data_IF_945633241727
#
_entry.id   IF_945633241727
#
_cell.length_a   1.000
_cell.length_b   1.000
_cell.length_c   1.000
_cell.angle_alpha   90.00
_cell.angle_beta   90.00
_cell.angle_gamma   90.00
#
_symmetry.space_group_name_H-M   'P 1'
#
loop_
_entity.id
_entity.type
_entity.pdbx_description
1 polymer ?
#
# COMPACT_ATOMS: atom_id res chain seq x y z
N UNK A 1 7.44 -6.56 -15.51
CA UNK A 1 8.06 -8.03 -14.79
C UNK A 1 7.79 -8.93 -15.59
N UNK A 2 8.61 -9.82 -16.18
CA UNK A 2 8.32 -11.09 -16.98
C UNK A 2 8.00 -12.06 -16.36
N UNK A 3 8.31 -12.90 -15.69
CA UNK A 3 7.67 -13.45 -14.45
C UNK A 3 7.00 -12.65 -12.90
N UNK A 4 5.85 -13.35 -13.05
CA UNK A 4 4.75 -12.79 -11.72
C UNK A 4 5.94 -13.44 -10.60
N UNK A 5 5.70 -12.82 -9.10
CA UNK A 5 6.46 -13.75 -8.31
C UNK A 5 5.87 -14.95 -7.52
N UNK A 6 6.74 -16.05 -7.43
CA UNK A 6 6.18 -17.47 -7.29
C UNK A 6 6.10 -17.86 -8.26
N UNK A 7 5.63 -18.03 -9.91
CA UNK A 7 6.00 -18.83 -10.67
C UNK A 7 6.96 -19.48 -10.70
N UNK A 8 6.68 -20.72 -11.49
CA UNK A 8 7.38 -22.05 -11.59
C UNK A 8 6.85 -23.10 -12.43
N UNK A 9 7.84 -23.67 -13.29
CA UNK A 9 7.74 -24.96 -13.96
C UNK A 9 7.12 -26.22 -13.66
N UNK A 10 6.06 -26.99 -13.75
CA UNK A 10 6.38 -27.95 -13.46
C UNK A 10 5.70 -29.10 -14.66
N UNK A 11 6.33 -30.38 -14.54
CA UNK A 11 5.74 -31.51 -15.45
C UNK A 11 5.03 -31.75 -15.49
N UNK A 12 3.67 -31.82 -14.68
CA UNK A 12 2.43 -31.85 -14.47
C UNK A 12 1.42 -30.38 -14.57
N UNK A 13 0.21 -30.67 -14.60
CA UNK A 13 -0.67 -30.19 -14.21
C UNK A 13 -1.53 -30.29 -12.79
N UNK A 14 -2.02 -29.24 -12.09
CA UNK A 14 -3.04 -29.35 -10.91
C UNK A 14 -3.90 -28.11 -10.89
N UNK A 15 -5.26 -28.95 -10.21
CA UNK A 15 -6.13 -28.12 -10.25
C UNK A 15 -6.68 -28.28 -8.65
N UNK A 16 -7.18 -27.08 -8.58
CA UNK A 16 -7.52 -26.42 -6.84
C UNK A 16 -8.89 -26.53 -6.88
N UNK A 17 -9.37 -27.33 -5.89
CA UNK A 17 -10.79 -27.57 -5.50
C UNK A 17 -11.33 -27.48 -4.28
N UNK A 18 -12.86 -27.29 -3.92
CA UNK A 18 -13.25 -27.11 -2.50
C UNK A 18 -12.64 -26.18 -1.49
N UNK A 19 -12.28 -25.38 -2.13
CA UNK A 19 -11.27 -23.65 -1.27
C UNK A 19 -12.68 -23.59 -0.23
N UNK A 20 -12.05 -23.32 1.07
CA UNK A 20 -12.92 -23.01 1.65
C UNK A 20 -12.09 -21.59 2.53
N UNK A 21 -12.32 -20.49 3.05
CA UNK A 21 -11.93 -19.66 3.97
C UNK A 21 -13.14 -19.42 5.15
N UNK A 22 -12.39 -18.88 6.28
CA UNK A 22 -13.02 -18.52 7.27
C UNK A 22 -12.23 -17.72 8.34
N UNK A 23 -12.61 -16.81 8.81
CA UNK A 23 -12.24 -16.21 10.01
C UNK A 23 -12.60 -17.18 11.23
N UNK A 24 -11.66 -17.08 12.00
CA UNK A 24 -11.73 -17.78 13.66
C UNK A 24 -11.56 -16.89 14.44
N UNK A 25 -12.71 -16.55 15.70
CA UNK A 25 -11.76 -15.34 16.57
C UNK A 25 -11.19 -14.04 16.27
N UNK A 26 -11.99 -13.56 15.30
CA UNK A 26 -11.29 -12.33 14.38
C UNK A 26 -10.20 -12.47 13.91
N UNK A 27 -9.13 -13.33 13.97
CA UNK A 27 -7.29 -13.33 14.32
C UNK A 27 -6.76 -15.20 12.93
N UNK A 28 -7.43 -15.24 12.87
CA UNK A 28 -7.25 -16.55 12.40
C UNK A 28 -7.79 -16.74 10.51
N UNK A 29 -7.23 -16.74 9.93
CA UNK A 29 -7.85 -17.03 8.89
C UNK A 29 -7.37 -18.59 8.43
N UNK A 30 -8.53 -19.39 8.79
CA UNK A 30 -8.51 -20.47 8.30
C UNK A 30 -9.00 -21.15 7.03
N UNK A 31 -7.82 -21.51 6.10
CA UNK A 31 -7.99 -22.10 4.91
C UNK A 31 -7.78 -23.41 4.58
N UNK A 32 -8.51 -24.45 3.18
CA UNK A 32 -8.99 -25.39 3.06
C UNK A 32 -8.78 -25.51 1.62
N UNK A 33 -8.31 -26.62 1.09
CA UNK A 33 -8.53 -26.55 -0.49
C UNK A 33 -8.17 -28.15 -0.62
N UNK A 34 -8.22 -28.67 -1.62
CA UNK A 34 -7.84 -29.80 -2.27
C UNK A 34 -6.96 -29.61 -3.64
N UNK A 35 -5.93 -30.26 -3.77
CA UNK A 35 -4.98 -29.88 -4.68
C UNK A 35 -5.05 -31.33 -5.95
N UNK A 36 -5.22 -32.00 -6.83
CA UNK A 36 -5.54 -32.29 -7.50
C UNK A 36 -4.35 -32.74 -8.72
N UNK A 37 -3.90 -33.70 -9.22
CA UNK A 37 -2.78 -33.71 -9.94
C UNK A 37 -3.37 -34.68 -10.94
N UNK A 38 -3.83 -33.41 -12.70
CA UNK A 38 -5.09 -33.66 -13.60
C UNK A 38 -3.75 -33.96 -14.69
N UNK A 39 -2.21 -33.90 -14.48
CA UNK A 39 -1.52 -34.63 -15.95
C UNK A 39 -1.38 -36.24 -15.27
N UNK A 40 -0.21 -36.53 -15.93
CA UNK A 40 0.34 -38.21 -16.17
C UNK A 40 1.42 -38.38 -15.48
N UNK A 41 2.02 -37.21 -14.88
CA UNK A 41 3.07 -37.67 -13.85
C UNK A 41 3.29 -36.87 -13.17
N UNK A 42 4.11 -37.83 -12.01
CA UNK A 42 4.55 -37.42 -10.59
C UNK A 42 4.99 -36.05 -10.04
N UNK A 43 4.19 -35.13 -9.80
CA UNK A 43 5.14 -34.28 -8.87
C UNK A 43 4.76 -33.15 -7.49
N UNK A 44 5.73 -32.39 -7.42
CA UNK A 44 5.32 -31.69 -6.38
C UNK A 44 4.48 -30.55 -6.67
N UNK A 45 3.85 -29.78 -5.69
CA UNK A 45 2.74 -28.25 -6.04
C UNK A 45 3.36 -27.68 -4.74
N UNK A 46 2.94 -26.17 -4.76
CA UNK A 46 3.39 -25.53 -4.29
C UNK A 46 2.43 -24.45 -4.22
N UNK A 47 1.43 -24.53 -3.30
CA UNK A 47 0.31 -23.96 -2.86
C UNK A 47 0.58 -22.41 -2.12
N UNK A 48 0.53 -21.60 -2.73
CA UNK A 48 0.55 -19.93 -1.98
C UNK A 48 -0.76 -19.49 -2.19
N UNK A 49 -0.41 -18.76 -0.95
CA UNK A 49 -2.10 -18.37 -0.43
C UNK A 49 -1.53 -16.88 -0.56
N UNK A 50 -2.34 -16.02 -0.96
CA UNK A 50 -2.26 -14.42 -1.33
C UNK A 50 -3.71 -13.96 -0.92
N UNK A 51 -3.45 -12.56 0.29
CA UNK A 51 -4.45 -11.68 0.29
C UNK A 51 -4.10 -9.91 -0.15
N UNK A 52 -5.58 -9.82 -0.61
CA UNK A 52 -5.43 -8.56 -1.77
C UNK A 52 -6.97 -7.57 -0.98
N UNK A 53 -6.44 -6.72 -0.46
CA UNK A 53 -7.66 -5.84 -0.16
C UNK A 53 -8.51 -5.03 -1.19
N UNK A 54 -9.52 -4.95 -1.48
CA UNK A 54 -10.45 -4.51 -2.28
C UNK A 54 -10.41 -2.79 -2.29
N UNK A 55 -10.77 -2.56 -0.99
CA UNK A 55 -10.63 -1.36 -1.10
C UNK A 55 -9.79 -0.86 0.24
N UNK A 56 -8.72 0.62 0.60
CA UNK A 56 -8.05 0.73 1.23
C UNK A 56 -7.61 1.87 1.10
N UNK A 57 -7.59 2.81 2.54
CA UNK A 57 -7.41 4.00 2.14
C UNK A 57 -5.82 4.51 2.25
N UNK A 58 -4.78 3.37 1.88
CA UNK A 58 -3.47 3.86 1.26
C UNK A 58 -3.35 2.79 0.56
N UNK A 59 -2.57 3.02 -0.58
CA UNK A 59 -1.70 2.55 -2.12
C UNK A 59 -1.09 1.16 -1.39
N UNK A 60 -1.92 0.24 -1.21
CA UNK A 60 -1.42 -1.12 -0.70
C UNK A 60 -0.50 -1.94 -1.96
N UNK A 61 0.28 -3.00 -1.66
CA UNK A 61 0.46 -4.30 -2.31
C UNK A 61 -0.91 -4.46 -3.58
N UNK A 62 -0.54 -4.83 -4.64
CA UNK A 62 -2.05 -5.59 -5.33
C UNK A 62 -2.09 -7.13 -4.95
N UNK A 63 -1.43 -7.35 -4.40
CA UNK A 63 -1.32 -8.80 -3.43
C UNK A 63 -0.06 -9.02 -2.44
N UNK A 64 -0.42 -9.58 -1.87
CA UNK A 64 0.26 -10.11 -0.43
C UNK A 64 0.40 -11.53 -0.35
N UNK A 65 1.78 -12.06 -0.60
CA UNK A 65 2.12 -13.52 -0.08
C UNK A 65 1.86 -14.08 1.69
N UNK A 66 0.72 -14.27 1.80
CA UNK A 66 0.11 -14.86 3.33
C UNK A 66 0.94 -15.90 3.69
N UNK A 67 0.98 -16.92 3.04
CA UNK A 67 1.71 -18.51 3.58
C UNK A 67 1.68 -19.39 2.26
N UNK A 68 2.35 -20.38 2.19
CA UNK A 68 2.62 -21.27 1.10
C UNK A 68 2.80 -22.96 2.15
N UNK A 69 2.58 -23.31 1.07
CA UNK A 69 2.82 -25.00 1.21
C UNK A 69 2.90 -26.10 0.53
N UNK A 70 4.24 -26.67 0.53
CA UNK A 70 4.85 -27.71 -0.61
C UNK A 70 4.00 -29.03 -0.51
N UNK A 71 3.12 -29.71 -1.36
CA UNK A 71 2.87 -30.45 -1.30
C UNK A 71 3.23 -32.02 -1.88
N UNK A 72 4.33 -32.65 -1.46
CA UNK A 72 5.15 -33.71 -2.00
C UNK A 72 4.52 -34.61 -2.98
N UNK A 73 5.22 -35.12 -3.86
CA UNK A 73 4.46 -36.43 -4.81
C UNK A 73 3.28 -36.81 -5.05
N UNK A 74 2.56 -36.04 -5.83
CA UNK A 74 1.07 -35.95 -5.94
C UNK A 74 1.88 -37.09 -7.30
N UNK A 75 0.45 -38.32 -7.30
CA UNK A 75 0.62 -39.25 -8.42
C UNK A 75 -0.14 -38.51 -8.99
N UNK A 76 -0.41 -39.34 -10.12
CA UNK A 76 -1.36 -38.89 -11.73
C UNK A 76 -2.66 -39.04 -11.24
N UNK A 77 -3.91 -38.64 -11.25
CA UNK A 77 -5.12 -38.36 -10.89
C UNK A 77 -5.47 -38.44 -8.67
N UNK A 78 -4.55 -38.48 -8.62
CA UNK A 78 -4.29 -38.35 -6.85
C UNK A 78 -4.98 -36.90 -6.44
N UNK A 79 -5.41 -36.54 -5.58
CA UNK A 79 -6.03 -35.67 -4.46
C UNK A 79 -5.19 -35.23 -3.43
N UNK A 80 -4.77 -34.71 -2.72
CA UNK A 80 -4.29 -33.98 -1.79
C UNK A 80 -4.59 -33.06 -0.87
N UNK A 81 -5.49 -33.01 0.32
CA UNK A 81 -5.99 -31.97 1.58
C UNK A 81 -5.08 -30.99 2.09
N UNK A 82 -5.43 -29.85 1.49
CA UNK A 82 -4.20 -28.57 2.24
C UNK A 82 -4.82 -27.59 2.97
N UNK A 83 -4.98 -27.87 4.72
CA UNK A 83 -5.08 -26.96 5.66
C UNK A 83 -4.16 -26.05 6.11
N UNK A 84 -4.60 -24.74 6.31
CA UNK A 84 -3.51 -23.93 6.67
C UNK A 84 -4.47 -23.11 7.55
N UNK A 85 -3.73 -22.44 8.82
CA UNK A 85 -4.22 -21.40 9.92
C UNK A 85 -3.29 -20.35 9.63
N UNK A 86 -3.71 -18.85 9.23
CA UNK A 86 -2.63 -18.10 8.59
C UNK A 86 -3.34 -17.08 9.75
N UNK A 87 -2.25 -16.07 10.43
CA UNK A 87 -2.86 -14.89 11.73
C UNK A 87 -3.40 -13.70 10.39
N UNK A 88 -4.02 -13.10 11.13
CA UNK A 88 -4.47 -12.15 9.90
C UNK A 88 -3.51 -10.84 10.24
N UNK A 89 -2.76 -10.73 11.25
CA UNK A 89 -1.42 -10.32 11.12
C UNK A 89 -0.68 -10.06 10.06
N UNK A 90 -0.79 -11.06 9.19
CA UNK A 90 0.44 -11.15 7.72
C UNK A 90 -0.74 -10.40 6.81
N UNK A 91 -1.73 -9.50 7.52
CA UNK A 91 -2.71 -8.51 6.33
C UNK A 91 -2.01 -6.93 6.70
N UNK A 92 -0.89 -6.72 7.60
CA UNK A 92 -1.06 -5.31 8.49
C UNK A 92 0.29 -4.74 7.70
N UNK A 93 -0.11 -3.52 7.67
CA UNK A 93 0.50 -2.54 6.51
C UNK A 93 1.15 -1.47 7.90
N UNK A 94 2.01 -0.85 7.72
CA UNK A 94 2.45 0.49 8.61
C UNK A 94 1.40 1.55 8.40
N UNK A 95 1.06 2.05 9.35
CA UNK A 95 -0.30 3.10 9.30
C UNK A 95 0.59 4.43 9.39
N UNK A 96 1.14 5.44 8.96
CA UNK A 96 2.15 6.43 8.81
C UNK A 96 0.78 7.55 10.10
N UNK A 97 -0.09 7.31 10.47
CA UNK A 97 -0.58 8.46 10.89
C UNK A 97 -0.53 7.93 12.45
N UNK A 98 -1.15 6.83 12.70
CA UNK A 98 -1.19 6.25 13.73
C UNK A 98 0.37 5.79 14.37
N UNK A 99 1.24 5.60 13.37
CA UNK A 99 2.48 5.27 13.91
C UNK A 99 2.95 3.92 14.14
N UNK A 100 1.93 2.91 13.66
CA UNK A 100 2.15 1.32 14.15
C UNK A 100 1.43 0.60 12.72
N UNK A 101 1.95 -0.60 13.07
CA UNK A 101 1.59 -1.52 12.22
C UNK A 101 0.12 -1.69 12.80
N UNK A 102 -0.79 -1.88 11.54
CA UNK A 102 -2.37 -2.79 11.66
C UNK A 102 -2.77 -3.14 10.64
N UNK A 103 -3.80 -3.87 11.04
CA UNK A 103 -4.89 -4.41 9.72
C UNK A 103 -5.76 -3.40 9.41
N UNK A 104 -6.26 -2.96 8.36
CA UNK A 104 -6.98 -2.44 7.87
C UNK A 104 -8.34 -2.89 7.94
N UNK A 105 -9.58 -2.80 8.52
CA UNK A 105 -11.12 -3.26 8.71
C UNK A 105 -11.40 -3.04 6.91
N UNK A 106 -11.80 -4.09 6.35
CA UNK A 106 -12.29 -4.44 5.19
C UNK A 106 -12.70 -5.41 4.32
N UNK A 107 -13.15 -5.52 3.26
CA UNK A 107 -13.21 -6.54 2.16
C UNK A 107 -11.41 -6.92 1.77
N UNK A 108 -11.22 -8.19 1.79
CA UNK A 108 -10.06 -9.12 1.28
C UNK A 108 -10.45 -10.11 0.05
N UNK A 109 -9.63 -9.90 -0.96
CA UNK A 109 -9.85 -11.07 -1.38
C UNK A 109 -8.82 -12.29 -1.17
N UNK A 110 -8.92 -13.45 -0.86
CA UNK A 110 -8.34 -14.30 -0.68
C UNK A 110 -8.11 -15.27 -1.41
N UNK A 111 -7.04 -15.91 -1.92
CA UNK A 111 -6.66 -16.56 -3.45
C UNK A 111 -5.56 -17.39 -3.10
N UNK A 112 -5.54 -18.76 -3.51
CA UNK A 112 -4.70 -19.88 -3.79
C UNK A 112 -4.41 -19.79 -5.85
N UNK A 113 -2.72 -20.19 -5.51
CA UNK A 113 -2.65 -20.36 -6.50
C UNK A 113 -1.08 -20.86 -6.72
N UNK A 114 -0.56 -21.22 -8.19
CA UNK A 114 0.93 -21.53 -8.31
C UNK A 114 1.83 -20.12 -8.40
N UNK A 115 1.50 -19.07 -8.49
CA UNK A 115 1.89 -17.39 -8.30
C UNK A 115 1.26 -16.01 -8.42
N UNK A 116 1.60 -15.37 -7.87
CA UNK A 116 0.51 -14.36 -7.02
C UNK A 116 0.14 -13.94 -8.55
N UNK A 117 0.00 -13.98 -9.82
CA UNK A 117 -1.26 -13.80 -11.30
C UNK A 117 -2.11 -15.16 -11.39
N UNK A 118 -1.27 -16.23 -10.48
CA UNK A 118 -2.75 -17.50 -10.97
C UNK A 118 -3.56 -17.53 -9.52
N UNK A 119 -4.68 -16.97 -10.33
CA UNK A 119 -6.09 -17.28 -8.94
C UNK A 119 -6.68 -18.68 -9.46
N UNK A 120 -6.22 -19.79 -9.19
CA UNK A 120 -7.20 -21.11 -9.66
C UNK A 120 -7.95 -20.87 -8.72
N UNK A 121 -8.36 -21.06 -7.62
CA UNK A 121 -10.06 -20.57 -6.74
C UNK A 121 -9.27 -19.19 -5.66
N UNK A 122 -10.33 -18.17 -5.54
CA UNK A 122 -10.94 -17.24 -4.70
C UNK A 122 -11.71 -17.45 -3.82
N UNK A 123 -11.79 -16.26 -2.70
CA UNK A 123 -13.11 -15.79 -2.15
C UNK A 123 -13.04 -14.43 -1.51
N UNK A 124 -13.68 -13.85 -1.17
CA UNK A 124 -14.01 -12.23 0.16
C UNK A 124 -14.36 -12.76 0.91
N UNK A 125 -13.82 -12.65 1.78
CA UNK A 125 -13.82 -12.34 3.65
C UNK A 125 -13.62 -10.67 4.19
N UNK A 126 -14.64 -10.36 4.47
CA UNK A 126 -14.71 -9.48 5.43
C UNK A 126 -13.61 -9.40 6.66
N UNK A 127 -12.55 -8.45 6.85
CA UNK A 127 -11.56 -8.45 7.83
C UNK A 127 -12.00 -7.68 8.71
N UNK A 128 -12.49 -8.11 10.19
CA UNK A 128 -12.64 -6.96 11.41
C UNK A 128 -10.82 -6.20 11.64
N UNK A 129 -10.73 -4.62 11.90
CA UNK A 129 -9.56 -4.11 11.81
C UNK A 129 -9.46 -3.07 12.57
N UNK A 130 -7.92 -2.34 12.33
CA UNK A 130 -8.41 -0.70 13.05
C UNK A 130 -8.92 -0.52 11.53
N UNK A 131 -9.69 1.19 12.35
CA UNK A 131 -9.78 1.96 11.01
C UNK A 131 -8.50 3.48 11.46
N UNK A 132 -8.47 4.09 10.21
CA UNK A 132 -7.53 5.04 9.80
C UNK A 132 -8.02 5.92 10.49
N UNK A 133 -6.92 6.83 11.34
CA UNK A 133 -7.37 8.12 12.43
C UNK A 133 -7.38 9.17 11.09
N UNK A 134 -7.75 10.38 11.82
CA UNK A 134 -7.30 11.68 10.87
C UNK A 134 -5.70 12.31 11.64
N UNK A 135 -5.39 12.88 10.42
CA UNK A 135 -3.77 13.81 10.39
C UNK A 135 -3.81 14.70 10.92
N UNK A 136 -3.28 14.61 12.03
CA UNK A 136 -2.79 16.17 12.67
C UNK A 136 -1.67 16.74 11.87
N UNK A 137 -1.93 17.46 11.53
CA UNK A 137 -0.81 18.73 11.02
C UNK A 137 -0.87 20.03 12.07
N UNK A 138 -0.77 19.97 13.06
CA UNK A 138 -0.42 21.18 13.88
C UNK A 138 1.05 20.77 14.52
N UNK A 139 1.34 19.33 14.50
CA UNK A 139 2.50 18.93 14.53
C UNK A 139 3.54 18.70 12.96
N UNK A 140 4.78 19.10 13.03
CA UNK A 140 5.90 18.69 11.85
C UNK A 140 5.19 17.35 11.50
N UNK A 141 4.85 16.85 10.35
CA UNK A 141 4.85 15.58 9.77
C UNK A 141 5.89 15.26 8.29
N UNK A 142 6.56 14.47 8.88
CA UNK A 142 7.61 14.32 7.84
C UNK A 142 7.32 14.30 6.18
N UNK A 143 7.91 14.35 5.39
CA UNK A 143 7.49 14.26 4.20
C UNK A 143 7.51 13.22 3.30
N UNK A 144 7.89 11.80 3.58
CA UNK A 144 8.03 10.52 3.61
C UNK A 144 6.76 9.82 4.23
N UNK A 145 6.01 10.59 5.09
CA UNK A 145 4.48 10.15 5.72
C UNK A 145 3.42 10.71 4.32
N UNK A 146 3.79 10.27 3.22
CA UNK A 146 2.53 10.64 2.30
C UNK A 146 1.72 9.38 2.11
N UNK A 147 0.51 9.20 1.43
CA UNK A 147 -0.56 8.51 0.95
C UNK A 147 -0.33 7.74 -0.25
N UNK A 148 0.24 8.70 -1.33
CA UNK A 148 0.29 8.29 -2.48
C UNK A 148 1.39 9.18 -3.37
N UNK A 149 1.97 8.65 -3.94
CA UNK A 149 2.91 10.08 -4.90
C UNK A 149 3.01 9.29 -6.77
N UNK A 150 3.65 10.64 -7.05
CA UNK A 150 3.80 10.12 -8.63
C UNK A 150 4.91 10.84 -8.73
N UNK A 151 5.89 10.46 -9.78
CA UNK A 151 6.83 10.71 -10.24
C UNK A 151 7.96 10.90 -9.04
N UNK A 152 7.77 10.45 -7.64
CA UNK A 152 8.74 10.72 -6.11
C UNK A 152 9.45 9.36 -6.28
N UNK A 153 10.30 9.86 -5.53
CA UNK A 153 11.38 8.73 -4.64
C UNK A 153 12.01 9.31 -3.47
N UNK A 154 12.20 8.15 -2.25
CA UNK A 154 12.67 8.55 -0.91
C UNK A 154 14.06 8.43 -1.43
N UNK A 155 15.18 9.40 -0.64
CA UNK A 155 16.61 9.67 -0.42
C UNK A 155 17.02 10.07 0.87
N UNK A 156 18.16 9.87 1.03
CA UNK A 156 18.58 10.31 2.28
C UNK A 156 18.72 12.05 2.27
N UNK A 157 17.94 12.02 3.51
CA UNK A 157 18.40 13.64 3.59
C UNK A 157 19.93 13.68 4.39
N UNK A 158 19.86 14.96 5.10
CA UNK A 158 21.05 15.10 5.99
C UNK A 158 20.48 14.88 7.42
N UNK A 159 21.53 14.63 7.87
CA UNK A 159 21.59 14.28 9.48
C UNK A 159 20.27 12.84 9.74
N UNK A 160 20.21 12.05 9.16
CA UNK A 160 19.64 10.85 8.97
C UNK A 160 18.01 10.90 8.76
N UNK A 161 17.63 12.11 8.74
CA UNK A 161 16.51 12.11 8.10
C UNK A 161 16.20 11.93 6.22
N UNK A 162 14.89 11.28 6.28
CA UNK A 162 14.33 10.82 4.67
C UNK A 162 14.21 12.00 4.13
N UNK A 163 14.15 12.10 2.66
CA UNK A 163 13.62 13.34 2.06
C UNK A 163 13.26 12.74 0.60
N UNK A 164 11.71 13.28 0.13
CA UNK A 164 11.40 12.88 -1.23
C UNK A 164 11.59 13.28 -2.06
N UNK A 165 12.23 13.21 -3.22
CA UNK A 165 12.85 14.00 -4.47
C UNK A 165 12.01 13.29 -5.75
N UNK A 166 11.58 14.51 -6.77
CA UNK A 166 11.62 14.35 -8.20
C UNK A 166 12.44 13.25 -8.70
N UNK A 167 11.45 12.46 -9.33
CA UNK A 167 12.37 11.06 -10.19
C UNK A 167 12.98 11.35 -11.17
N UNK A 168 11.80 11.71 -12.77
CA UNK A 168 12.50 12.22 -13.51
C UNK A 168 11.94 13.84 -13.73
N UNK A 169 12.80 14.99 -13.77
CA UNK A 169 13.04 16.25 -13.38
C UNK A 169 12.24 17.18 -14.87
N UNK A 170 11.74 16.70 -16.12
CA UNK A 170 11.37 16.50 -16.94
C UNK A 170 9.71 16.81 -16.19
N UNK A 171 8.99 16.18 -15.62
CA UNK A 171 7.61 15.65 -15.09
C UNK A 171 7.58 16.48 -13.66
N UNK A 172 6.37 16.20 -13.49
CA UNK A 172 5.54 16.56 -12.10
C UNK A 172 6.11 15.89 -11.19
N UNK A 173 6.59 15.93 -10.32
CA UNK A 173 6.45 15.27 -8.82
C UNK A 173 5.43 15.38 -7.86
N UNK A 174 4.59 14.66 -7.40
CA UNK A 174 3.40 14.72 -6.63
C UNK A 174 3.35 14.06 -5.30
N UNK A 175 3.06 14.92 -4.08
CA UNK A 175 2.48 13.66 -3.03
C UNK A 175 1.68 13.66 -2.37
N UNK A 176 0.36 13.20 -2.00
CA UNK A 176 -0.85 13.33 -1.53
C UNK A 176 -0.49 12.75 0.15
N UNK A 177 -1.06 13.42 0.86
CA UNK A 177 -1.24 13.54 2.37
C UNK A 177 -3.37 12.96 2.29
N UNK A 178 -3.89 12.23 2.57
CA UNK A 178 -5.21 11.94 3.18
C UNK A 178 -5.66 12.18 4.36
N UNK A 179 -6.88 12.34 4.98
CA UNK A 179 -7.38 12.37 6.01
C UNK A 179 -6.95 13.19 6.69
N UNK A 180 -6.61 14.64 6.30
CA UNK A 180 -6.21 15.70 7.17
C UNK A 180 -6.86 16.63 7.87
N UNK A 181 -6.64 16.35 8.98
CA UNK A 181 -7.49 17.73 9.73
C UNK A 181 -6.88 19.24 9.94
N UNK A 182 -7.87 20.09 9.18
CA UNK A 182 -7.48 21.38 8.75
C UNK A 182 -8.58 22.17 9.97
N UNK A 183 -9.11 21.88 10.55
CA UNK A 183 -10.43 22.93 11.09
C UNK A 183 -9.77 23.64 11.62
N UNK A 184 -8.42 23.73 12.21
CA UNK A 184 -8.15 24.93 12.70
C UNK A 184 -7.07 25.61 12.19
N UNK A 185 -6.50 25.04 11.08
CA UNK A 185 -5.54 25.73 10.31
C UNK A 185 -5.46 27.33 9.23
N UNK A 186 -4.93 27.78 9.68
CA UNK A 186 -4.50 29.33 9.27
C UNK A 186 -3.74 29.47 8.36
N UNK A 187 -2.66 28.50 8.15
CA UNK A 187 -1.25 28.17 7.65
C UNK A 187 -1.02 27.11 7.15
N UNK A 188 -0.27 26.48 6.02
CA UNK A 188 -0.17 25.40 5.58
C UNK A 188 0.94 25.57 5.05
N UNK A 189 2.39 25.05 5.91
CA UNK A 189 3.60 25.44 5.59
C UNK A 189 4.73 24.25 5.10
N UNK A 190 5.11 24.32 4.11
CA UNK A 190 5.84 23.11 3.34
C UNK A 190 7.50 23.90 3.23
N UNK A 191 8.16 22.64 4.14
CA UNK A 191 9.49 22.62 4.07
C UNK A 191 10.34 22.16 2.61
N UNK A 192 10.82 23.01 1.86
CA UNK A 192 11.37 22.74 0.59
C UNK A 192 12.61 23.38 0.07
N UNK A 193 13.69 22.64 -0.44
CA UNK A 193 14.89 23.05 -0.61
C UNK A 193 15.27 22.55 -2.30
N UNK A 194 15.16 23.53 -2.72
CA UNK A 194 15.66 23.53 -4.22
C UNK A 194 17.03 24.52 -4.76
N UNK A 195 18.37 23.57 -5.22
CA UNK A 195 19.79 23.70 -5.60
C UNK A 195 19.27 24.93 -6.95
N UNK A 196 18.42 24.92 -7.53
CA UNK A 196 18.64 25.06 -9.08
C UNK A 196 17.52 25.63 -9.45
N UNK A 197 16.31 26.25 -8.11
CA UNK A 197 15.38 26.72 -8.43
C UNK A 197 13.99 25.89 -9.02
N UNK A 198 12.96 26.19 -8.66
CA UNK A 198 11.56 25.09 -8.81
C UNK A 198 10.61 25.81 -8.65
N UNK A 199 9.26 25.40 -8.65
CA UNK A 199 7.98 25.54 -8.53
C UNK A 199 7.42 24.38 -7.05
N UNK A 200 6.53 25.21 -6.67
CA UNK A 200 5.66 23.76 -5.08
C UNK A 200 4.45 24.60 -5.56
N UNK A 201 3.58 24.05 -5.61
CA UNK A 201 1.92 23.66 -5.58
C UNK A 201 1.38 23.19 -4.67
N UNK A 202 0.62 24.18 -3.38
CA UNK A 202 -0.19 23.35 -2.96
C UNK A 202 -1.95 23.52 -2.93
N UNK A 203 -2.58 22.08 -2.93
CA UNK A 203 -3.81 21.76 -3.15
C UNK A 203 -4.50 20.83 -2.33
N UNK A 204 -5.91 21.62 -1.53
CA UNK A 204 -6.61 21.42 -0.53
C UNK A 204 -8.04 20.73 -1.03
N UNK A 205 -8.05 19.42 -1.48
CA UNK A 205 -9.34 18.93 -2.24
C UNK A 205 -9.34 19.41 -3.54
N UNK A 206 -8.38 19.69 -3.78
CA UNK A 206 -8.32 19.99 -5.38
C UNK A 206 -8.34 21.38 -5.92
N UNK A 207 -8.67 22.15 -4.81
CA UNK A 207 -8.26 23.51 -4.99
C UNK A 207 -6.77 24.42 -4.66
N UNK A 208 -6.90 25.01 -5.36
CA UNK A 208 -5.47 25.18 -5.46
C UNK A 208 -4.76 27.07 -4.66
N UNK A 209 -4.22 26.79 -3.21
CA UNK A 209 -3.90 27.39 -2.20
C UNK A 209 -2.49 28.28 -2.84
N UNK A 210 -2.17 28.08 -4.11
CA UNK A 210 -0.75 29.01 -4.61
C UNK A 210 0.28 28.45 -4.81
N UNK A 211 0.98 28.96 -5.20
CA UNK A 211 2.07 28.45 -6.01
C UNK A 211 3.12 29.26 -5.71
N UNK A 212 4.51 28.36 -4.53
CA UNK A 212 5.56 29.16 -4.42
C UNK A 212 6.97 28.72 -5.74
N UNK A 213 7.90 29.57 -5.72
CA UNK A 213 8.83 29.57 -6.82
C UNK A 213 10.54 30.40 -6.25
N UNK A 214 11.03 29.52 -6.24
CA UNK A 214 12.45 29.68 -5.54
C UNK A 214 13.23 28.91 -5.36
N UNK A 215 14.67 28.98 -4.15
CA UNK A 215 15.56 28.42 -3.62
C UNK A 215 14.94 27.74 -2.76
N UNK A 216 16.14 27.46 -1.58
CA UNK A 216 15.68 26.93 -0.26
C UNK A 216 14.97 28.03 0.40
N UNK A 217 13.82 27.50 0.99
CA UNK A 217 12.66 28.33 1.92
C UNK A 217 12.23 27.50 2.41
N UNK A 218 11.28 27.84 3.40
CA UNK A 218 10.21 27.33 4.06
C UNK A 218 9.17 28.13 3.17
N UNK A 219 8.15 27.23 2.89
CA UNK A 219 7.14 27.71 2.21
C UNK A 219 5.41 28.34 2.75
N UNK A 220 5.18 29.18 3.23
CA UNK A 220 3.89 29.36 3.87
C UNK A 220 2.57 29.61 2.59
N UNK A 221 1.63 28.90 2.75
CA UNK A 221 0.29 28.89 1.80
C UNK A 221 -0.03 28.89 2.76
N UNK A 222 -1.11 30.55 3.08
CA UNK A 222 -2.01 31.22 3.82
C UNK A 222 -3.17 30.92 3.43
N UNK A 223 -4.29 29.78 3.86
CA UNK A 223 -5.38 29.80 3.91
C UNK A 223 -6.73 30.78 3.22
N UNK A 224 -7.26 30.78 2.59
CA UNK A 224 -7.89 32.10 2.09
C UNK A 224 -9.31 31.55 3.49
N UNK A 225 -10.13 32.45 3.89
CA UNK A 225 -10.94 32.33 5.03
C UNK A 225 -11.90 31.21 4.97
N UNK A 226 -11.76 29.96 3.93
CA UNK A 226 -13.06 29.06 3.88
C UNK A 226 -12.56 27.55 4.18
N UNK A 227 -11.14 27.41 4.77
CA UNK A 227 -10.60 26.50 5.18
C UNK A 227 -11.71 25.72 6.05
N UNK A 228 -12.16 26.51 6.99
CA UNK A 228 -12.34 26.61 8.68
C UNK A 228 -13.54 24.88 8.84
N UNK A 229 -14.44 24.42 7.57
CA UNK A 229 -15.03 23.91 8.49
C UNK A 229 -15.20 22.27 7.82
N UNK A 230 -13.78 21.82 7.24
CA UNK A 230 -14.09 20.15 6.98
C UNK A 230 -12.52 19.46 7.56
N UNK A 231 -12.74 18.42 8.22
CA UNK A 231 -12.46 17.70 9.01
C UNK A 231 -11.78 16.44 7.41
N UNK A 232 -11.01 15.71 7.65
CA UNK A 232 -11.20 15.06 6.39
C UNK A 232 -10.13 15.70 4.94
N UNK A 233 -9.42 16.15 5.16
CA UNK A 233 -9.08 16.64 3.57
C UNK A 233 -7.66 16.39 3.15
N UNK A 234 -7.57 16.33 1.67
CA UNK A 234 -6.63 15.85 1.40
C UNK A 234 -5.72 16.91 0.61
N UNK A 235 -4.32 16.80 0.96
CA UNK A 235 -3.62 18.12 0.76
C UNK A 235 -2.72 17.26 -0.61
N UNK A 236 -2.40 18.02 -1.54
CA UNK A 236 -1.63 17.67 -2.86
C UNK A 236 -0.47 18.52 -2.84
N UNK A 237 0.49 18.43 -3.22
CA UNK A 237 1.94 19.01 -3.13
C UNK A 237 2.20 18.48 -4.83
N UNK A 238 2.69 19.71 -5.32
CA UNK A 238 2.75 19.37 -6.68
C UNK A 238 4.55 20.07 -6.79
N UNK A 239 5.11 19.24 -7.21
CA UNK A 239 6.52 20.26 -7.51
C UNK A 239 6.79 20.18 -9.12
N UNK A 240 7.22 21.11 -9.62
CA UNK A 240 7.57 21.60 -10.81
C UNK A 240 9.48 21.49 -10.78
N UNK A 241 10.53 20.66 -10.74
CA UNK A 241 11.83 20.05 -10.20
C UNK A 241 12.36 20.63 -9.63
N UNK A 242 13.23 19.94 -8.95
CA UNK A 242 14.35 20.09 -8.24
C UNK A 242 14.32 20.74 -6.78
N UNK A 243 13.10 20.24 -5.96
CA UNK A 243 12.47 19.97 -4.75
C UNK A 243 13.09 19.12 -3.88
N UNK A 244 13.90 19.38 -2.81
CA UNK A 244 13.76 18.45 -1.91
C UNK A 244 12.82 18.81 -0.60
N UNK A 245 12.15 18.12 -0.09
CA UNK A 245 11.67 18.31 1.32
C UNK A 245 12.64 17.67 2.22
N UNK A 246 12.78 18.72 3.43
CA UNK A 246 13.59 18.68 4.59
C UNK A 246 13.31 19.31 5.45
N UNK A 247 13.87 18.83 6.43
CA UNK A 247 13.35 18.95 8.03
C UNK A 247 14.30 19.12 8.14
N UNK A 248 13.55 20.51 9.42
CA UNK A 248 14.41 21.11 10.47
C UNK A 248 14.29 20.64 11.36
#
# INVERSE_FOLDING_TARGET
VLYPFGYGLTYTTFAYQNYKVSLKDDRLLQISLDVRNTGDTASDEVVQIYGSALESCVKKPICQLLDFVRVKNIAPGETRHVALEIPVEELRFYDVINRRLMVEEGTYEIYAGASCKDKAVSTEIFIPGGKRGVRDLSAFTAADHYDDYENMYLTEGHFNFKAVRVQDETKEGVLVYRDCDLSDAAVLALHVKSERGGSVKAFVDGVSMGSFTGDTRTCEFRSAPKLDRYAEKEIKAVSYTHLRAHET
#
